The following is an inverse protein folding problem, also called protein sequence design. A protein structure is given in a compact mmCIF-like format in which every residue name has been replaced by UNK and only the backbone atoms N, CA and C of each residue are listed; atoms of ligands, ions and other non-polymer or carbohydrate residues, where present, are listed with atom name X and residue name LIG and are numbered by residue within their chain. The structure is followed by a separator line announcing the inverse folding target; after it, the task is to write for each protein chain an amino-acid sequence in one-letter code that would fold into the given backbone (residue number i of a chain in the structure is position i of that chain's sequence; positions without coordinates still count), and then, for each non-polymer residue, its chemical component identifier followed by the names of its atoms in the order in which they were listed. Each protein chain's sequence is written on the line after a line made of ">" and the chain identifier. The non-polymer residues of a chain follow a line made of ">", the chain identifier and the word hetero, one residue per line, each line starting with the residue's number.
data_IF_366375329985
#
_entry.id   IF_366375329985
#
_cell.length_a   1.000
_cell.length_b   1.000
_cell.length_c   1.000
_cell.angle_alpha   90.00
_cell.angle_beta   90.00
_cell.angle_gamma   90.00
#
_symmetry.space_group_name_H-M   'P 1'
#
loop_
_entity.id
_entity.type
_entity.pdbx_description
1 polymer ?
#
# COMPACT_ATOMS: atom_id res chain seq x y z
N UNK A 1 -2.35 27.13 20.86
CA UNK A 1 -2.83 25.56 21.73
C UNK A 1 -2.05 24.48 21.22
N UNK A 2 -1.03 23.94 22.16
CA UNK A 2 0.14 22.89 21.46
C UNK A 2 -0.78 21.82 22.13
N UNK A 3 -2.04 21.49 21.73
CA UNK A 3 -2.64 20.05 22.37
C UNK A 3 -1.40 19.01 21.86
N UNK A 4 -1.20 17.90 22.90
CA UNK A 4 -0.01 17.18 23.03
C UNK A 4 -0.39 15.89 21.29
N UNK A 5 -2.03 16.09 21.18
CA UNK A 5 -2.38 14.96 20.14
C UNK A 5 -2.71 15.67 18.88
N UNK A 6 -2.03 16.77 18.75
CA UNK A 6 -2.17 17.77 17.45
C UNK A 6 -0.94 17.40 16.91
N UNK A 7 0.44 17.67 17.97
CA UNK A 7 1.24 16.94 17.74
C UNK A 7 2.19 15.41 17.51
N UNK A 8 1.12 14.95 17.70
CA UNK A 8 1.54 13.34 18.01
C UNK A 8 0.84 13.19 16.56
N UNK A 9 -0.29 13.60 15.80
CA UNK A 9 -1.00 13.66 14.60
C UNK A 9 0.07 13.72 13.68
N UNK A 10 0.26 15.00 13.85
CA UNK A 10 1.70 15.86 12.84
C UNK A 10 2.59 14.89 12.80
N UNK A 11 3.35 14.30 13.58
CA UNK A 11 4.42 13.32 13.68
C UNK A 11 4.19 12.14 13.23
N UNK A 12 2.79 11.74 13.00
CA UNK A 12 2.62 10.57 13.11
C UNK A 12 2.32 10.50 11.05
N UNK A 13 1.87 11.59 10.84
CA UNK A 13 1.68 12.22 9.37
C UNK A 13 2.73 12.25 8.53
N UNK A 14 3.99 13.09 8.68
CA UNK A 14 5.31 13.01 8.32
C UNK A 14 5.83 11.86 8.47
N UNK A 15 5.97 10.78 9.56
CA UNK A 15 6.24 9.30 9.36
C UNK A 15 6.36 8.39 8.36
N UNK A 16 4.31 8.73 8.07
CA UNK A 16 3.45 8.00 7.46
C UNK A 16 4.33 8.34 5.94
N UNK A 17 3.89 10.17 5.62
CA UNK A 17 4.85 10.24 4.61
C UNK A 17 6.14 10.00 4.19
N UNK A 18 6.94 9.68 4.97
CA UNK A 18 8.54 9.51 5.12
C UNK A 18 8.66 8.25 4.36
N UNK A 19 8.06 6.84 5.40
CA UNK A 19 7.80 5.51 5.16
C UNK A 19 7.32 5.19 3.50
N UNK A 20 5.64 5.86 3.29
CA UNK A 20 5.50 5.79 2.41
C UNK A 20 6.38 5.65 1.20
N UNK A 21 7.84 7.15 0.62
CA UNK A 21 8.24 7.43 0.24
C UNK A 21 9.08 6.57 -0.03
N UNK A 22 10.28 5.97 0.81
CA UNK A 22 11.21 5.22 1.11
C UNK A 22 10.54 3.61 0.24
N UNK A 23 9.49 3.30 0.92
CA UNK A 23 9.07 2.21 0.69
C UNK A 23 8.38 2.54 -1.03
N UNK A 24 7.97 3.20 -1.34
CA UNK A 24 7.80 3.57 -2.74
C UNK A 24 8.96 3.64 -3.53
N UNK A 25 9.75 3.95 -3.61
CA UNK A 25 10.91 4.22 -3.75
C UNK A 25 12.09 2.53 -4.03
N UNK A 26 12.07 1.89 -2.72
CA UNK A 26 12.37 0.85 -3.01
C UNK A 26 11.65 -0.64 -3.84
N UNK A 27 9.62 -0.09 -3.68
CA UNK A 27 8.78 -1.01 -4.66
C UNK A 27 9.08 -0.48 -6.08
N UNK A 28 8.98 0.42 -6.43
CA UNK A 28 9.22 0.66 -7.73
C UNK A 28 10.58 0.60 -8.56
N UNK A 29 11.50 1.26 -8.02
CA UNK A 29 12.94 0.94 -8.38
C UNK A 29 13.86 -0.26 -8.27
N UNK A 30 13.36 -0.85 -7.08
CA UNK A 30 14.37 -2.09 -6.64
C UNK A 30 13.52 -3.03 -6.71
N UNK A 31 12.06 -3.59 -6.06
CA UNK A 31 11.83 -4.75 -6.46
C UNK A 31 10.73 -4.97 -7.25
N UNK A 32 10.21 -4.36 -7.93
CA UNK A 32 8.96 -4.30 -8.75
C UNK A 32 9.42 -5.88 -9.17
N UNK A 33 10.28 -6.17 -10.41
CA UNK A 33 10.48 -7.12 -11.42
C UNK A 33 10.36 -8.47 -10.09
N UNK A 34 10.83 -8.41 -8.97
CA UNK A 34 11.02 -9.79 -8.22
C UNK A 34 9.52 -9.81 -7.40
N UNK A 35 8.79 -8.80 -7.11
CA UNK A 35 7.19 -8.96 -6.64
C UNK A 35 6.37 -8.97 -8.05
N UNK A 36 6.56 -8.48 -9.20
CA UNK A 36 5.67 -8.97 -10.10
C UNK A 36 5.88 -10.61 -10.66
N UNK A 37 7.14 -10.99 -10.74
CA UNK A 37 7.54 -12.51 -11.13
C UNK A 37 6.93 -13.26 -9.91
N UNK A 38 6.89 -13.25 -8.41
CA UNK A 38 6.42 -13.73 -7.87
C UNK A 38 5.12 -13.64 -7.59
N UNK A 39 4.54 -12.80 -7.50
CA UNK A 39 2.87 -12.38 -7.99
C UNK A 39 2.18 -12.42 -8.83
N UNK A 40 2.69 -12.61 -10.12
CA UNK A 40 2.29 -12.74 -11.55
C UNK A 40 0.73 -12.67 -11.99
N UNK A 41 0.54 -11.16 -11.69
CA UNK A 41 -0.68 -10.37 -11.92
C UNK A 41 -1.17 -10.74 -13.20
N UNK A 42 -2.56 -11.58 -13.34
CA UNK A 42 -2.77 -11.40 -14.93
C UNK A 42 -3.27 -10.61 -15.68
N UNK A 43 -2.92 -9.09 -15.48
CA UNK A 43 -2.49 -8.28 -16.37
C UNK A 43 -1.22 -8.04 -17.06
N UNK A 44 -0.02 -8.67 -16.40
CA UNK A 44 0.95 -8.22 -16.58
C UNK A 44 1.34 -9.63 -17.65
N UNK A 45 0.21 -10.37 -18.19
CA UNK A 45 -0.26 -11.30 -19.20
C UNK A 45 -0.35 -10.11 -20.75
N UNK A 46 -0.69 -9.10 -20.39
CA UNK A 46 -1.00 -8.46 -21.62
C UNK A 46 0.14 -7.05 -21.85
N UNK A 47 0.54 -6.71 -20.74
CA UNK A 47 1.75 -6.00 -21.12
C UNK A 47 2.31 -5.86 -19.90
N UNK A 48 4.30 -5.79 -20.04
CA UNK A 48 5.29 -5.68 -19.33
C UNK A 48 4.63 -4.03 -18.17
N UNK A 49 4.67 -4.37 -17.30
CA UNK A 49 4.65 -3.59 -16.02
C UNK A 49 5.00 -1.91 -16.18
N UNK A 50 6.02 -1.50 -16.65
CA UNK A 50 6.71 -0.34 -17.16
C UNK A 50 5.86 0.47 -18.09
N UNK A 51 5.36 -0.43 -18.97
CA UNK A 51 3.99 0.42 -20.16
C UNK A 51 3.16 1.10 -19.60
N UNK A 52 2.53 0.38 -18.35
CA UNK A 52 0.99 0.30 -18.05
C UNK A 52 1.54 2.07 -17.01
N UNK A 53 0.56 3.44 -17.21
CA UNK A 53 0.58 4.62 -16.58
C UNK A 53 0.73 4.36 -14.76
N UNK A 54 1.17 4.98 -13.96
CA UNK A 54 1.55 5.29 -12.92
C UNK A 54 0.25 4.71 -12.07
N UNK A 55 -0.84 5.10 -12.22
CA UNK A 55 -2.29 4.84 -11.49
C UNK A 55 -2.60 2.92 -11.55
N UNK A 56 -2.60 2.33 -12.57
CA UNK A 56 -2.80 1.51 -12.93
C UNK A 56 -1.41 0.38 -11.98
N UNK A 57 -0.43 0.46 -12.76
CA UNK A 57 0.97 0.13 -11.48
C UNK A 57 0.54 0.27 -10.38
N UNK A 58 0.06 1.32 -9.72
CA UNK A 58 0.08 1.32 -8.36
C UNK A 58 -1.76 0.46 -8.07
N UNK A 59 -2.58 0.27 -8.68
CA UNK A 59 -3.76 -0.24 -8.56
C UNK A 59 -3.10 -1.69 -8.45
N UNK A 60 -2.81 -2.56 -9.50
CA UNK A 60 -1.79 -3.70 -9.46
C UNK A 60 -1.22 -3.83 -7.81
N UNK A 61 -0.09 -2.94 -7.41
CA UNK A 61 0.67 -2.81 -6.04
C UNK A 61 -0.81 -3.13 -4.91
N UNK A 62 -1.67 -2.39 -5.43
CA UNK A 62 -3.06 -2.48 -4.43
C UNK A 62 -3.54 -3.75 -4.24
N UNK A 63 -3.77 -4.11 -5.40
CA UNK A 63 -4.32 -5.51 -5.33
C UNK A 63 -3.34 -6.84 -4.36
N UNK A 64 -1.93 -6.25 -4.79
CA UNK A 64 -1.10 -7.32 -4.06
C UNK A 64 -1.48 -7.01 -2.76
N UNK A 65 -1.04 -6.10 -1.93
CA UNK A 65 -1.25 -5.19 -0.88
C UNK A 65 -2.95 -5.84 -0.37
N UNK A 66 -3.47 -6.46 -0.78
CA UNK A 66 -4.98 -6.67 -0.05
C UNK A 66 -5.23 -7.89 -0.32
N UNK A 67 -4.47 -8.72 -0.89
CA UNK A 67 -4.35 -10.56 -1.01
C UNK A 67 -3.38 -10.40 0.06
N UNK A 68 -2.11 -9.88 0.27
CA UNK A 68 -0.98 -10.06 1.74
C UNK A 68 -1.55 -9.69 2.72
N UNK A 69 -2.42 -8.79 2.78
CA UNK A 69 -2.75 -8.15 4.37
C UNK A 69 -4.56 -8.77 4.71
N UNK A 70 -4.90 -9.46 3.63
CA UNK A 70 -6.84 -9.53 3.78
C UNK A 70 -6.50 -11.17 2.77
N UNK A 71 -6.02 -12.07 2.98
CA UNK A 71 -6.14 -13.50 2.15
C UNK A 71 -7.05 -13.98 2.08
N UNK A 72 -8.02 -13.78 2.67
CA UNK A 72 -9.25 -14.88 2.95
C UNK A 72 -10.62 -13.67 2.44
N UNK A 73 -9.95 -12.34 2.46
CA UNK A 73 -11.42 -11.37 2.36
C UNK A 73 -12.17 -11.42 1.23
N UNK A 74 -13.48 -11.28 0.91
CA UNK A 74 -14.23 -11.40 -0.01
C UNK A 74 -14.92 -10.41 -0.56
N UNK A 75 -14.57 -8.94 0.16
CA UNK A 75 -15.29 -7.54 0.56
C UNK A 75 -14.52 -6.79 -0.24
N UNK A 76 -15.65 -6.21 -1.52
CA UNK A 76 -15.71 -6.06 -2.08
C UNK A 76 -14.54 -5.49 -3.28
N UNK A 77 -13.88 -5.02 -3.34
CA UNK A 77 -12.28 -4.62 -4.26
C UNK A 77 -11.09 -5.81 -3.40
N UNK A 78 -11.06 -5.91 -2.31
CA UNK A 78 -10.35 -6.54 -2.14
C UNK A 78 -10.71 -8.16 -2.49
N UNK A 79 -11.94 -8.32 -2.52
CA UNK A 79 -12.30 -9.71 -2.91
C UNK A 79 -11.94 -10.11 -4.46
N UNK A 80 -12.48 -9.07 -5.17
CA UNK A 80 -12.08 -9.38 -6.52
C UNK A 80 -10.29 -9.04 -6.41
N UNK A 81 -9.64 -8.23 -6.06
CA UNK A 81 -8.07 -8.85 -6.11
C UNK A 81 -7.62 -10.18 -5.26
N UNK A 82 -8.36 -11.04 -4.43
CA UNK A 82 -8.49 -11.95 -4.04
C UNK A 82 -8.40 -13.28 -4.94
N UNK A 83 -9.75 -12.90 -5.76
CA UNK A 83 -10.18 -14.06 -6.56
C UNK A 83 -8.54 -13.91 -7.53
N UNK A 84 -8.88 -12.69 -8.35
CA UNK A 84 -7.84 -12.30 -9.28
C UNK A 84 -6.40 -13.20 -9.14
N UNK A 85 -5.71 -12.73 -7.65
CA UNK A 85 -4.65 -13.41 -6.79
C UNK A 85 -4.65 -14.93 -6.20
N UNK A 86 -5.64 -15.41 -6.55
CA UNK A 86 -6.12 -16.75 -6.04
C UNK A 86 -5.07 -18.04 -5.86
N UNK A 87 -4.33 -17.85 -7.18
CA UNK A 87 -3.06 -18.51 -7.49
C UNK A 87 -2.00 -18.34 -6.20
N UNK A 88 -1.91 -17.21 -5.70
CA UNK A 88 -0.96 -16.52 -5.33
C UNK A 88 -0.92 -17.28 -3.55
N UNK A 89 0.07 -17.96 -2.81
CA UNK A 89 0.09 -18.14 -1.71
C UNK A 89 0.67 -17.28 -0.70
N UNK A 90 -0.17 -16.22 -0.19
CA UNK A 90 1.06 -15.25 0.77
C UNK A 90 1.88 -16.04 1.73
N UNK A 91 1.62 -17.31 2.32
CA UNK A 91 2.33 -17.56 3.04
C UNK A 91 3.50 -18.00 2.74
N UNK A 92 4.02 -18.14 1.63
CA UNK A 92 5.06 -18.74 0.49
C UNK A 92 6.10 -17.30 0.13
N UNK A 93 5.37 -16.32 0.51
CA UNK A 93 6.18 -15.45 -0.72
C UNK A 93 7.17 -14.76 1.28
N UNK A 94 8.27 -14.70 0.78
CA UNK A 94 9.47 -13.75 1.63
C UNK A 94 9.10 -12.51 2.09
N UNK A 95 9.20 -12.50 3.11
CA UNK A 95 9.03 -11.22 3.66
C UNK A 95 9.60 -10.06 3.13
N UNK A 96 10.86 -10.60 2.62
CA UNK A 96 11.96 -9.18 1.68
C UNK A 96 10.76 -8.66 0.89
N UNK A 97 10.12 -9.04 -0.19
CA UNK A 97 8.81 -9.03 -1.00
C UNK A 97 7.51 -8.35 -0.62
N UNK A 98 7.22 -8.94 0.64
CA UNK A 98 5.85 -7.87 1.42
C UNK A 98 6.15 -6.61 1.97
N UNK A 99 7.23 -6.57 3.22
CA UNK A 99 7.48 -5.04 3.28
C UNK A 99 7.27 -4.02 2.48
N UNK A 100 8.44 -4.09 1.47
CA UNK A 100 7.80 -2.73 0.01
C UNK A 100 6.58 -2.63 0.33
N UNK A 101 5.53 -3.42 0.31
CA UNK A 101 4.15 -3.20 -0.46
C UNK A 101 2.79 -3.07 0.84
N UNK A 102 3.55 -3.91 1.96
CA UNK A 102 2.97 -3.50 3.14
C UNK A 102 3.60 -1.96 3.76
N UNK A 103 4.65 -1.79 4.00
CA UNK A 103 5.37 -0.33 4.07
C UNK A 103 4.34 0.63 3.03
N UNK A 104 4.90 0.40 1.82
CA UNK A 104 4.42 1.45 0.87
C UNK A 104 2.76 2.03 1.17
N UNK A 105 1.71 0.82 0.57
CA UNK A 105 0.12 0.95 1.17
C UNK A 105 -0.47 1.09 2.70
N UNK A 106 0.58 0.57 3.53
CA UNK A 106 0.24 0.58 4.79
C UNK A 106 0.39 2.33 5.33
N UNK A 107 1.23 2.84 5.47
CA UNK A 107 1.69 3.82 5.42
C UNK A 107 1.18 5.13 4.78
N UNK A 108 0.76 4.78 3.55
CA UNK A 108 -0.18 5.59 2.99
C UNK A 108 -1.70 5.67 3.30
N UNK A 109 -2.65 4.49 3.91
CA UNK A 109 -3.53 4.40 4.54
C UNK A 109 -3.56 4.96 5.92
N UNK A 110 -2.32 4.73 6.61
CA UNK A 110 -2.56 5.29 8.20
C UNK A 110 -2.15 6.90 8.10
N UNK A 111 -1.39 7.08 6.95
CA UNK A 111 -1.11 8.61 6.20
C UNK A 111 -2.20 9.05 6.04
N UNK A 112 -3.16 9.19 5.24
CA UNK A 112 -5.12 9.14 5.03
C UNK A 112 -5.68 9.34 6.07
N UNK A 113 -5.55 8.50 7.20
CA UNK A 113 -6.24 8.92 8.44
C UNK A 113 -5.71 9.70 9.42
N UNK A 114 -4.53 9.53 9.23
CA UNK A 114 -3.71 11.09 10.64
C UNK A 114 -4.45 12.17 9.82
N UNK A 115 -3.77 12.03 8.57
CA UNK A 115 -4.36 13.83 8.40
C UNK A 115 -6.00 14.13 7.73
N UNK A 116 -6.86 13.26 8.13
CA UNK A 116 -8.27 13.64 8.17
C UNK A 116 -9.00 13.85 9.93
N UNK A 117 -7.91 13.33 10.42
CA UNK A 117 -7.71 13.68 12.24
C UNK A 117 -7.28 15.08 12.54
N UNK A 118 -6.35 15.26 11.59
CA UNK A 118 -5.79 16.41 12.10
C UNK A 118 -6.58 17.40 11.08
N UNK A 119 -7.35 17.31 9.79
CA UNK A 119 -8.50 18.26 9.73
C UNK A 119 -9.53 18.72 10.17
N UNK A 120 -10.34 17.47 10.62
CA UNK A 120 -10.99 17.51 12.14
C UNK A 120 -10.74 18.14 13.00
N UNK A 121 -9.52 18.10 13.60
CA UNK A 121 -9.18 18.83 15.24
C UNK A 121 -8.98 20.56 15.03
N UNK A 122 -8.41 20.42 13.49
CA UNK A 122 -8.70 21.98 12.99
C UNK A 122 -9.74 22.02 12.82
N UNK A 123 -10.61 21.82 12.58
CA UNK A 123 -12.09 22.58 11.85
C UNK A 123 -12.50 22.61 13.94
N UNK A 124 -12.06 21.30 14.59
CA UNK A 124 -12.96 21.37 15.87
C UNK A 124 -12.18 22.68 16.77
N UNK A 125 -11.36 23.89 16.13
CA UNK A 125 -10.47 24.23 17.06
C UNK A 125 -9.62 23.71 18.36
N UNK A 126 -9.57 22.42 18.26
CA UNK A 126 -8.56 21.95 19.27
C UNK A 126 -6.75 21.79 18.70
#
# INVERSE_FOLDING_TARGET
>A
MHSPVMAMAFSLFVLCFITCTISGIVLFFIKTRQINAAMKHPYLQHRPFNQFPLAIQAAIMLDYFFRLMFPGTRFWLIGNANDLLGHVDPKKLPLSLKWPIVGFWGSCWLGLIAMIVLWIMLFLGM
#
